data_IF_130966119950
#
_entry.id   IF_130966119950
#
_cell.length_a   1.000
_cell.length_b   1.000
_cell.length_c   1.000
_cell.angle_alpha   90.00
_cell.angle_beta   90.00
_cell.angle_gamma   90.00
#
_symmetry.space_group_name_H-M   'P 1'
#
loop_
_entity.id
_entity.type
_entity.pdbx_description
1 polymer ?
#
# COMPACT_ATOMS: atom_id res chain seq x y z
N UNK A 1 -1.19 1.61 18.10
CA UNK A 1 -1.33 1.13 16.16
C UNK A 1 0.21 1.12 16.27
N UNK A 2 0.70 -0.25 15.75
CA UNK A 2 2.25 -0.29 15.57
C UNK A 2 2.01 -1.13 13.99
N UNK A 3 2.91 -0.18 13.24
CA UNK A 3 3.28 -0.68 11.43
C UNK A 3 4.47 -0.99 11.88
N UNK A 4 4.99 -2.67 11.22
CA UNK A 4 6.17 -3.23 10.66
C UNK A 4 6.64 -3.10 9.83
N UNK A 5 7.16 -3.04 8.77
CA UNK A 5 7.68 -2.58 7.25
C UNK A 5 8.17 -4.08 7.17
N UNK A 6 8.18 -5.01 6.65
CA UNK A 6 8.27 -6.85 5.90
C UNK A 6 8.91 -6.60 4.75
N UNK A 7 10.09 -6.25 4.32
CA UNK A 7 10.90 -5.98 2.79
C UNK A 7 10.45 -7.53 2.18
N UNK A 8 10.23 -7.40 0.80
CA UNK A 8 9.79 -8.93 0.22
C UNK A 8 10.33 -8.32 -0.91
N UNK A 9 10.11 -9.63 -1.90
CA UNK A 9 11.31 -9.68 -3.41
C UNK A 9 12.99 -8.66 -3.53
N UNK A 10 12.62 -8.26 -4.46
CA UNK A 10 13.56 -7.41 -4.88
C UNK A 10 12.92 -5.81 -4.32
N UNK A 11 12.21 -5.98 -5.07
CA UNK A 11 12.02 -4.17 -4.50
C UNK A 11 10.24 -3.47 -3.65
N UNK A 12 9.46 -4.69 -3.11
CA UNK A 12 8.64 -4.88 -2.56
C UNK A 12 8.28 -4.68 -1.59
N UNK A 13 7.68 -4.04 -0.45
CA UNK A 13 6.92 -4.26 0.83
C UNK A 13 5.47 -4.24 1.26
N UNK A 14 5.98 -5.33 2.67
CA UNK A 14 4.50 -5.82 2.83
C UNK A 14 4.62 -5.08 4.63
N UNK A 15 3.04 -5.33 5.04
CA UNK A 15 2.86 -4.06 6.25
C UNK A 15 2.54 -5.45 7.37
N UNK A 16 2.84 -5.41 8.21
CA UNK A 16 2.36 -5.91 9.44
C UNK A 16 1.60 -4.25 10.47
N UNK A 17 0.20 -4.69 10.30
CA UNK A 17 -0.63 -3.35 11.24
C UNK A 17 -1.11 -4.86 12.38
N UNK A 18 -0.81 -3.78 13.62
CA UNK A 18 -0.77 -4.29 15.10
C UNK A 18 -1.30 -3.48 15.46
N UNK A 19 -2.78 -3.65 16.12
CA UNK A 19 -3.62 -3.29 17.26
C UNK A 19 -2.77 -4.09 18.59
N UNK A 20 -1.78 -2.83 19.24
CA UNK A 20 -1.60 -3.44 20.38
C UNK A 20 -1.99 -3.74 21.56
N UNK A 21 -3.49 -3.15 21.21
CA UNK A 21 -4.48 -3.45 22.49
C UNK A 21 -4.92 -4.56 22.61
N UNK A 22 -5.33 -5.40 21.47
CA UNK A 22 -6.09 -6.67 21.16
C UNK A 22 -4.65 -7.51 20.38
N UNK A 23 -3.88 -7.64 20.60
CA UNK A 23 -2.62 -8.46 20.13
C UNK A 23 -3.08 -8.91 18.78
N UNK A 24 -4.24 -8.74 17.92
CA UNK A 24 -4.08 -8.71 16.37
C UNK A 24 -3.98 -8.34 15.35
N UNK A 25 -3.90 -8.72 14.55
CA UNK A 25 -3.11 -7.54 13.26
C UNK A 25 -3.76 -8.27 11.60
N UNK A 26 -3.50 -7.42 10.91
CA UNK A 26 -3.39 -7.70 9.77
C UNK A 26 -2.30 -7.35 8.56
N UNK A 27 -2.16 -8.76 7.57
CA UNK A 27 -0.94 -7.99 6.50
C UNK A 27 -1.60 -7.65 5.47
N UNK A 28 -0.85 -6.33 5.00
CA UNK A 28 -0.85 -5.76 3.96
C UNK A 28 0.10 -6.41 2.76
N UNK A 29 -1.04 -6.76 1.56
CA UNK A 29 0.39 -7.33 0.51
C UNK A 29 1.13 -8.03 0.75
N UNK A 30 0.76 -9.98 0.65
CA UNK A 30 1.19 -10.27 1.88
C UNK A 30 2.36 -11.45 0.74
N UNK A 31 3.19 -11.45 -0.29
CA UNK A 31 3.81 -11.98 -0.91
C UNK A 31 4.62 -13.00 -0.94
N UNK A 32 5.26 -12.84 0.45
CA UNK A 32 6.16 -13.83 0.75
C UNK A 32 5.67 -14.39 2.60
N UNK A 33 4.79 -15.15 2.33
CA UNK A 33 4.07 -15.83 3.43
C UNK A 33 4.69 -16.23 4.79
N UNK A 34 6.03 -16.85 4.51
CA UNK A 34 7.00 -17.62 5.61
C UNK A 34 7.24 -15.84 6.43
N UNK A 35 8.02 -15.22 5.77
CA UNK A 35 8.28 -13.71 5.72
C UNK A 35 6.91 -13.07 7.21
N UNK A 36 5.71 -13.16 6.29
CA UNK A 36 4.78 -12.18 7.55
C UNK A 36 4.86 -13.71 8.77
N UNK A 37 4.95 -14.61 8.22
CA UNK A 37 4.40 -15.64 9.80
C UNK A 37 5.07 -15.97 11.03
N UNK A 38 6.85 -15.45 10.28
CA UNK A 38 7.83 -15.23 11.37
C UNK A 38 7.63 -13.60 11.91
N UNK A 39 7.65 -12.81 11.41
CA UNK A 39 7.11 -11.26 11.90
C UNK A 39 6.04 -11.62 12.54
N UNK A 40 4.43 -12.29 12.60
CA UNK A 40 3.44 -12.21 13.82
C UNK A 40 4.22 -13.18 14.66
N UNK A 41 5.11 -14.11 14.68
CA UNK A 41 5.57 -14.79 15.69
C UNK A 41 6.10 -14.24 16.97
N UNK A 42 7.46 -12.97 16.12
CA UNK A 42 8.06 -12.39 16.95
C UNK A 42 7.00 -10.92 17.44
N UNK A 43 6.39 -10.55 17.21
CA UNK A 43 5.60 -9.19 17.57
C UNK A 43 4.98 -10.08 18.49
N UNK A 44 4.42 -11.52 18.71
CA UNK A 44 3.19 -12.41 19.76
C UNK A 44 2.17 -11.80 19.93
N UNK A 45 1.48 -11.36 17.84
CA UNK A 45 0.33 -10.85 17.93
C UNK A 45 -0.20 -12.66 17.02
N UNK A 46 -1.68 -12.41 16.73
CA UNK A 46 -2.67 -13.00 16.16
C UNK A 46 -2.91 -12.38 14.93
N UNK A 47 -2.53 -12.94 13.62
CA UNK A 47 -3.00 -12.68 12.06
C UNK A 47 -4.35 -13.28 11.70
N UNK A 48 -5.24 -11.70 12.02
CA UNK A 48 -7.01 -11.95 11.36
C UNK A 48 -7.61 -11.68 10.33
N UNK A 49 -6.60 -10.92 9.34
CA UNK A 49 -6.87 -10.34 8.22
C UNK A 49 -5.88 -10.28 7.37
N UNK A 50 -6.28 -9.96 6.09
CA UNK A 50 -5.49 -9.98 4.94
C UNK A 50 -5.52 -8.73 4.16
N UNK A 51 -4.80 -7.83 3.73
CA UNK A 51 -5.06 -6.21 2.91
C UNK A 51 -4.70 -6.36 1.82
N UNK A 52 -5.39 -6.83 0.55
CA UNK A 52 -4.62 -6.83 -0.69
C UNK A 52 -5.10 -5.34 -1.16
N UNK A 53 -4.08 -4.54 -1.72
CA UNK A 53 -4.47 -3.65 -2.96
C UNK A 53 -4.90 -3.61 -3.91
N UNK A 54 -4.56 -4.57 -4.56
CA UNK A 54 -4.57 -4.82 -6.10
C UNK A 54 -4.44 -6.33 -6.11
N UNK A 55 -4.95 -6.61 -7.97
CA UNK A 55 -4.03 -8.11 -8.24
C UNK A 55 -3.39 -8.44 -8.21
N UNK A 56 -2.36 -7.50 -8.74
CA UNK A 56 -0.91 -8.09 -9.29
C UNK A 56 -0.42 -9.09 -8.50
N UNK A 57 0.38 -10.18 -9.09
CA UNK A 57 1.35 -11.36 -8.26
C UNK A 57 2.09 -11.13 -7.06
N UNK A 58 2.86 -9.33 -7.75
CA UNK A 58 3.97 -9.20 -6.23
C UNK A 58 3.26 -8.27 -5.06
N UNK A 59 1.71 -8.37 -4.96
CA UNK A 59 1.01 -8.10 -3.98
C UNK A 59 0.19 -9.27 -3.63
N UNK A 60 -0.69 -10.09 -4.63
CA UNK A 60 -1.48 -10.74 -3.99
C UNK A 60 -1.41 -12.09 -4.10
N UNK A 61 -0.05 -12.83 -4.81
CA UNK A 61 0.87 -13.69 -4.80
C UNK A 61 0.90 -14.48 -4.14
N UNK A 62 0.90 -14.04 -2.75
CA UNK A 62 1.35 -14.90 -1.63
C UNK A 62 -0.19 -15.42 -0.22
N UNK A 63 -1.13 -15.14 -1.20
CA UNK A 63 -2.86 -14.69 -0.11
C UNK A 63 -2.98 -16.00 -0.10
N UNK A 64 -2.97 -16.89 -0.92
CA UNK A 64 -3.76 -18.35 -0.72
C UNK A 64 -2.82 -19.13 -0.34
N UNK A 65 -1.71 -19.31 -0.08
CA UNK A 65 -0.61 -20.04 0.75
C UNK A 65 -0.08 -18.93 1.91
N UNK A 66 -0.73 -18.00 2.05
CA UNK A 66 -0.96 -17.45 3.67
C UNK A 66 -1.99 -18.32 4.47
N UNK A 67 -3.37 -18.32 3.65
CA UNK A 67 -4.24 -18.80 4.40
C UNK A 67 -3.59 -20.64 4.69
N UNK A 68 -3.04 -21.40 4.13
CA UNK A 68 -2.91 -22.90 3.80
C UNK A 68 -2.04 -22.81 4.84
N UNK A 69 -0.78 -21.56 5.43
CA UNK A 69 0.19 -22.04 6.32
C UNK A 69 -0.47 -21.37 7.57
N UNK A 70 -1.68 -20.51 7.73
CA UNK A 70 -1.56 -19.95 9.07
C UNK A 70 -3.23 -19.75 9.58
N UNK A 71 -4.17 -20.45 8.77
CA UNK A 71 -5.60 -20.75 8.94
C UNK A 71 -6.33 -20.03 8.05
N UNK A 72 -7.66 -19.68 8.37
CA UNK A 72 -8.72 -19.24 7.79
C UNK A 72 -8.52 -17.75 8.16
N UNK A 73 -8.38 -16.62 7.02
CA UNK A 73 -8.28 -15.39 7.34
C UNK A 73 -9.37 -14.94 6.66
N UNK A 74 -9.38 -13.27 6.99
CA UNK A 74 -10.77 -12.32 5.80
C UNK A 74 -9.44 -12.08 5.16
N UNK A 75 -10.08 -12.22 3.81
CA UNK A 75 -9.14 -11.40 2.42
C UNK A 75 -9.91 -10.68 2.12
N UNK A 76 -9.88 -9.29 2.38
CA UNK A 76 -10.23 -8.41 1.82
C UNK A 76 -9.45 -7.50 0.47
N UNK A 77 -10.14 -6.93 -0.54
CA UNK A 77 -9.64 -6.05 -2.03
C UNK A 77 -10.83 -6.16 -2.88
N UNK A 78 -10.46 -5.08 -3.76
CA UNK A 78 -11.71 -4.31 -4.59
C UNK A 78 -11.50 -5.12 -5.85
N UNK A 79 -11.08 -6.48 -6.25
CA UNK A 79 -11.02 -7.11 -7.36
C UNK A 79 -11.19 -8.67 -7.38
N UNK A 80 -12.24 -9.33 -8.06
CA UNK A 80 -12.27 -10.67 -8.20
C UNK A 80 -11.32 -11.50 -8.68
N UNK A 81 -9.86 -11.00 -9.26
CA UNK A 81 -8.94 -11.63 -9.57
C UNK A 81 -7.51 -11.99 -8.28
N UNK A 82 -8.34 -11.45 -7.09
CA UNK A 82 -7.43 -11.40 -6.01
C UNK A 82 -7.44 -12.87 -5.45
N UNK A 83 -6.22 -13.48 -5.49
CA UNK A 83 -6.58 -14.79 -4.58
C UNK A 83 -7.04 -14.97 -3.14
N UNK A 84 -7.59 -16.26 -2.80
CA UNK A 84 -8.28 -16.43 -1.34
C UNK A 84 -9.05 -15.11 -0.92
N UNK A 85 -9.47 -14.38 -2.33
CA UNK A 85 -10.89 -13.22 -1.69
C UNK A 85 -11.36 -13.86 -1.21
N UNK A 86 -12.02 -13.41 0.58
CA UNK A 86 -13.31 -13.57 1.37
C UNK A 86 -14.00 -12.65 1.65
N UNK A 87 -13.76 -10.99 0.95
CA UNK A 87 -14.32 -9.73 1.45
C UNK A 87 -14.20 -8.62 0.14
N UNK A 88 -15.09 -8.84 -0.49
CA UNK A 88 -14.88 -7.79 -1.76
C UNK A 88 -15.46 -6.47 -0.79
N UNK A 89 -14.11 -5.63 -1.10
CA UNK A 89 -14.40 -3.90 -0.56
C UNK A 89 -14.86 -3.09 -1.76
N UNK A 90 -15.20 -1.97 -1.48
CA UNK A 90 -15.56 -1.05 -2.34
C UNK A 90 -15.51 0.21 -1.94
N UNK A 91 -15.31 1.68 -2.66
CA UNK A 91 -15.01 2.48 -1.80
C UNK A 91 -16.47 3.22 -0.91
N UNK A 92 -15.82 3.83 0.23
CA UNK A 92 -16.04 3.97 1.37
C UNK A 92 -16.56 3.00 2.61
N UNK A 93 -16.72 1.53 1.84
CA UNK A 93 -16.80 0.82 2.68
C UNK A 93 -15.88 0.36 4.19
N UNK A 94 -16.30 0.39 5.19
CA UNK A 94 -15.75 0.18 6.27
C UNK A 94 -15.58 -0.42 6.96
N UNK A 95 -14.64 -1.22 8.12
CA UNK A 95 -14.71 -2.34 8.71
C UNK A 95 -13.64 -1.93 9.49
N UNK A 96 -13.12 -3.14 10.58
CA UNK A 96 -12.65 -3.04 12.07
C UNK A 96 -11.67 -4.55 11.65
N UNK A 97 -10.47 -4.00 12.52
CA UNK A 97 -9.59 -4.74 12.80
C UNK A 97 -8.98 -4.83 13.72
N UNK A 98 -9.45 -5.31 15.26
CA UNK A 98 -9.10 -4.95 16.33
C UNK A 98 -10.04 -3.56 17.00
N UNK A 99 -9.14 -2.72 17.42
CA UNK A 99 -9.33 -1.39 17.44
C UNK A 99 -9.10 -0.46 16.34
N UNK A 100 -8.75 -0.72 15.22
CA UNK A 100 -8.42 -0.15 14.22
C UNK A 100 -9.75 0.29 13.33
N UNK A 101 -9.63 1.33 13.27
CA UNK A 101 -10.78 1.72 12.06
C UNK A 101 -10.20 1.65 10.85
N UNK A 102 -10.82 0.72 9.34
CA UNK A 102 -9.93 0.81 8.35
C UNK A 102 -11.42 1.36 7.34
N UNK A 103 -11.06 2.85 6.40
CA UNK A 103 -11.82 2.84 5.28
C UNK A 103 -10.75 2.56 4.27
N UNK A 104 -11.58 1.81 3.33
CA UNK A 104 -11.69 1.58 1.66
C UNK A 104 -11.57 2.92 0.85
N UNK A 105 -10.82 3.29 0.12
CA UNK A 105 -10.50 4.39 -0.87
C UNK A 105 -10.55 3.74 -1.84
N UNK A 106 -10.90 3.73 -3.22
CA UNK A 106 -11.15 2.80 -4.53
C UNK A 106 -10.35 4.29 -5.22
N UNK A 107 -9.23 3.63 -5.76
CA UNK A 107 -8.34 4.70 -6.40
C UNK A 107 -7.63 3.66 -7.60
N UNK A 108 -8.60 3.53 -8.78
CA UNK A 108 -8.77 3.33 -10.48
C UNK A 108 -7.52 4.16 -11.22
N UNK A 109 -6.13 3.44 -11.33
CA UNK A 109 -5.65 4.24 -12.39
C UNK A 109 -4.88 3.26 -12.07
N UNK A 110 -3.50 2.46 -11.46
CA UNK A 110 -2.81 1.38 -11.94
C UNK A 110 -3.46 0.19 -12.36
N UNK A 111 -4.17 -0.25 -11.26
CA UNK A 111 -5.42 -1.22 -12.02
C UNK A 111 -6.61 -0.91 -11.69
N UNK A 112 -7.77 -1.23 -12.42
CA UNK A 112 -9.09 -0.96 -12.33
C UNK A 112 -9.84 -1.42 -10.99
N UNK A 113 -9.16 -2.30 -10.14
CA UNK A 113 -9.78 -2.95 -8.76
C UNK A 113 -8.87 -2.88 -8.01
N UNK A 114 -8.15 -1.06 -7.75
CA UNK A 114 -6.73 -0.80 -6.26
C UNK A 114 -7.96 0.06 -5.56
N UNK A 115 -7.28 -0.46 -4.52
CA UNK A 115 -8.03 0.17 -3.15
C UNK A 115 -6.82 0.66 -2.27
N UNK A 116 -7.18 1.63 -1.87
CA UNK A 116 -6.00 2.42 -0.85
C UNK A 116 -6.50 2.17 0.71
N UNK A 117 -5.56 1.21 1.53
CA UNK A 117 -6.74 1.25 2.69
C UNK A 117 -6.18 2.51 4.26
N UNK A 118 -7.36 3.40 4.14
CA UNK A 118 -6.95 4.57 5.53
C UNK A 118 -7.31 3.39 6.57
N UNK A 119 -6.08 3.97 7.74
CA UNK A 119 -6.02 3.43 9.07
C UNK A 119 -6.23 4.11 9.68
N UNK A 120 -6.94 4.31 11.11
CA UNK A 120 -6.36 5.20 12.38
C UNK A 120 -7.21 4.42 13.19
N UNK A 121 -6.29 4.69 14.52
CA UNK A 121 -6.77 4.31 16.20
C UNK A 121 -8.26 4.95 16.25
N UNK A 122 -8.64 4.40 17.56
CA UNK A 122 -10.57 5.46 18.05
C UNK A 122 -10.06 5.95 18.44
N UNK A 123 -8.74 7.33 19.00
CA UNK A 123 -8.19 7.90 19.45
C UNK A 123 -7.77 8.84 17.99
N UNK A 124 -8.38 8.82 17.21
CA UNK A 124 -7.48 9.04 15.50
C UNK A 124 -6.22 10.02 15.80
N UNK A 125 -5.28 9.37 16.49
CA UNK A 125 -4.02 10.29 16.82
C UNK A 125 -2.83 9.37 16.00
N UNK A 126 -3.16 8.66 15.08
CA UNK A 126 -1.96 8.15 14.22
C UNK A 126 -2.68 7.79 12.91
N UNK A 127 -3.34 8.53 11.66
CA UNK A 127 -3.56 7.83 10.64
C UNK A 127 -3.06 7.50 9.93
N UNK A 128 -2.83 6.16 9.18
CA UNK A 128 -2.14 6.04 8.22
C UNK A 128 -2.59 5.49 6.59
N UNK A 129 -1.99 5.93 5.28
CA UNK A 129 -2.21 5.23 4.33
C UNK A 129 -1.26 4.28 3.88
N UNK A 130 -2.37 2.93 3.36
CA UNK A 130 -1.13 2.06 2.56
C UNK A 130 -2.02 1.94 1.44
N UNK A 131 -0.43 2.15 0.35
CA UNK A 131 -0.74 1.84 -0.90
C UNK A 131 -0.01 1.31 -1.63
N UNK A 132 -0.15 0.66 -3.13
CA UNK A 132 1.14 -0.07 -3.52
C UNK A 132 2.87 0.98 -3.19
N UNK A 133 3.70 -0.01 -2.62
CA UNK A 133 4.42 0.87 -2.21
C UNK A 133 6.12 -0.05 -2.88
N UNK A 134 7.13 0.96 -3.47
CA UNK A 134 8.61 -0.22 -3.63
C UNK A 134 9.48 0.61 -3.26
N UNK A 135 10.59 -0.51 -2.54
CA UNK A 135 11.82 -0.07 -1.96
C UNK A 135 12.46 0.39 -2.94
N UNK A 136 13.94 1.19 -2.59
CA UNK A 136 14.93 1.68 -3.65
C UNK A 136 15.89 0.59 -3.66
N UNK A 137 16.74 1.02 -4.63
CA UNK A 137 18.01 -0.16 -4.87
C UNK A 137 19.20 -0.81 -3.44
N UNK A 138 19.12 0.70 -2.53
CA UNK A 138 20.22 1.12 -1.38
C UNK A 138 19.40 0.32 -0.13
N UNK A 139 18.73 -0.78 -0.69
CA UNK A 139 17.60 -1.34 0.78
C UNK A 139 17.83 -0.53 1.49
N UNK A 140 17.67 0.74 2.11
CA UNK A 140 17.12 1.68 2.96
C UNK A 140 15.55 1.81 2.54
N UNK A 141 14.51 1.78 3.50
CA UNK A 141 13.44 2.40 3.67
C UNK A 141 13.39 3.91 3.51
N UNK A 142 12.43 3.97 1.83
CA UNK A 142 12.56 5.46 2.29
C UNK A 142 10.93 6.03 2.83
N UNK A 143 10.06 5.00 3.26
CA UNK A 143 9.01 5.11 3.43
C UNK A 143 8.74 4.64 5.84
N UNK A 144 7.77 5.04 6.49
CA UNK A 144 6.69 5.87 5.65
C UNK A 144 7.30 7.51 5.45
N UNK A 145 6.21 8.41 4.83
CA UNK A 145 6.55 9.59 4.45
C UNK A 145 5.14 9.94 4.63
N UNK A 146 4.52 11.38 4.44
CA UNK A 146 3.53 12.27 5.32
C UNK A 146 2.88 12.60 3.76
N UNK A 147 1.56 12.79 3.99
CA UNK A 147 1.10 14.06 2.90
C UNK A 147 1.70 14.73 2.46
N UNK A 148 1.97 15.75 3.73
CA UNK A 148 2.86 16.95 3.34
C UNK A 148 4.10 17.18 2.69
N UNK A 149 4.59 15.83 2.99
CA UNK A 149 5.82 16.23 2.35
C UNK A 149 5.87 15.57 1.05
N UNK A 150 5.21 14.66 0.94
CA UNK A 150 5.03 14.54 -0.51
C UNK A 150 3.85 15.89 -1.23
N UNK A 151 3.44 16.53 -0.79
CA UNK A 151 2.89 17.60 -1.29
C UNK A 151 4.23 18.77 -1.66
N UNK A 152 5.01 18.28 -0.99
CA UNK A 152 6.52 19.23 -1.27
C UNK A 152 7.63 18.72 -2.28
N UNK A 153 7.38 17.63 -2.62
CA UNK A 153 8.12 17.26 -3.64
C UNK A 153 7.95 15.56 -4.87
N UNK A 154 6.80 15.70 -4.33
CA UNK A 154 5.91 14.05 -5.40
C UNK A 154 5.44 15.05 -6.68
N UNK A 155 5.99 15.32 -7.79
CA UNK A 155 5.22 16.54 -8.88
C UNK A 155 4.19 15.54 -9.46
N UNK A 156 3.37 14.33 -9.02
CA UNK A 156 1.97 13.73 -8.96
C UNK A 156 1.14 14.44 -8.12
N UNK A 157 1.73 14.63 -7.09
CA UNK A 157 0.47 15.53 -6.54
C UNK A 157 0.59 17.02 -6.66
N UNK A 158 1.17 17.42 -7.69
CA UNK A 158 1.76 19.25 -7.33
C UNK A 158 1.06 19.33 -8.99
N UNK A 159 -0.08 18.54 -9.46
CA UNK A 159 -0.02 19.06 -11.17
C UNK A 159 -0.74 20.45 -10.80
N UNK A 160 -1.11 21.01 -9.77
CA UNK A 160 -1.87 22.17 -9.76
C UNK A 160 -1.03 23.34 -9.76
N UNK A 161 0.46 23.15 -9.58
CA UNK A 161 1.32 24.09 -9.57
C UNK A 161 1.73 25.05 -10.84
N UNK A 162 1.52 26.21 -10.78
CA UNK A 162 1.32 27.04 -11.95
C UNK A 162 2.91 26.71 -12.90
N UNK A 163 4.03 26.94 -11.56
CA UNK A 163 5.34 26.33 -12.42
C UNK A 163 5.78 25.01 -12.90
N UNK A 164 5.19 23.93 -12.36
CA UNK A 164 5.03 22.54 -12.82
C UNK A 164 4.21 22.51 -14.00
N UNK A 165 3.01 22.83 -13.88
CA UNK A 165 2.35 22.86 -15.62
C UNK A 165 3.17 23.96 -16.42
N UNK A 166 3.60 25.02 -16.20
CA UNK A 166 4.52 25.78 -17.10
C UNK A 166 5.97 24.75 -17.76
N UNK A 167 6.19 23.65 -16.96
CA UNK A 167 7.45 23.35 -16.87
C UNK A 167 7.45 21.71 -18.00
N UNK A 168 5.89 21.19 -17.83
CA UNK A 168 5.29 20.29 -18.48
C UNK A 168 4.69 20.67 -20.03
N UNK A 169 4.28 21.71 -19.62
CA UNK A 169 4.14 22.27 -20.65
C UNK A 169 2.24 21.59 -20.92
N UNK A 170 1.80 21.54 -19.83
CA UNK A 170 0.24 21.28 -19.51
C UNK A 170 -0.83 22.17 -19.17
N UNK A 171 -2.26 22.58 -19.87
CA UNK A 171 -2.94 23.18 -19.81
C UNK A 171 -3.51 23.73 -18.50
N UNK A 172 -4.11 21.97 -18.05
CA UNK A 172 -4.44 21.89 -16.88
C UNK A 172 -3.82 21.28 -16.06
N UNK A 173 -4.37 20.43 -14.80
CA UNK A 173 -4.09 19.24 -13.83
C UNK A 173 -4.59 18.03 -14.92
N UNK A 174 -5.06 17.75 -15.59
CA UNK A 174 -5.42 16.61 -16.22
C UNK A 174 -4.25 16.52 -17.40
N UNK A 175 -4.18 17.31 -17.87
CA UNK A 175 -3.44 16.93 -19.07
C UNK A 175 -1.54 17.35 -18.36
N UNK A 176 -1.53 18.29 -17.72
CA UNK A 176 -0.20 17.68 -17.04
C UNK A 176 0.24 16.87 -16.22
N UNK A 177 -0.73 15.82 -16.10
CA UNK A 177 -0.83 14.93 -15.00
C UNK A 177 -0.43 13.53 -16.64
N UNK A 178 -1.45 13.38 -17.32
CA UNK A 178 -0.98 12.70 -18.24
C UNK A 178 0.43 12.99 -19.02
N UNK A 179 0.77 14.27 -19.22
CA UNK A 179 2.14 14.56 -20.32
C UNK A 179 3.15 14.43 -18.63
N UNK A 180 3.11 14.61 -17.79
CA UNK A 180 4.48 13.94 -16.50
C UNK A 180 4.65 12.36 -16.57
N UNK A 181 3.04 11.83 -16.79
CA UNK A 181 3.23 10.49 -15.83
C UNK A 181 4.21 9.44 -17.79
N UNK A 182 3.79 10.24 -19.22
CA UNK A 182 4.64 9.75 -20.33
C UNK A 182 5.94 9.98 -20.12
N UNK A 183 6.22 11.53 -19.90
CA UNK A 183 7.61 11.97 -19.75
C UNK A 183 8.30 11.15 -18.71
N UNK A 184 7.87 10.50 -17.72
CA UNK A 184 8.13 9.41 -16.38
C UNK A 184 8.28 8.22 -16.86
N UNK A 185 7.01 7.68 -18.12
CA UNK A 185 7.22 5.85 -18.96
C UNK A 185 8.70 6.23 -19.69
N UNK A 186 9.38 7.26 -20.22
CA UNK A 186 10.12 7.48 -21.66
C UNK A 186 12.12 8.10 -20.44
N UNK A 187 11.62 8.07 -19.20
CA UNK A 187 12.91 8.84 -18.36
C UNK A 187 14.16 7.61 -18.07
N UNK A 188 14.82 8.23 -18.47
CA UNK A 188 15.96 7.25 -18.42
C UNK A 188 17.03 8.09 -17.35
N UNK A 189 16.80 7.18 -16.37
CA UNK A 189 17.60 7.52 -15.43
C UNK A 189 19.44 8.20 -15.74
N UNK A 190 19.68 9.61 -15.09
CA UNK A 190 21.37 9.83 -15.46
C UNK A 190 21.52 8.71 -14.82
N UNK A 191 22.92 7.89 -15.76
CA UNK A 191 23.77 7.09 -15.42
C UNK A 191 24.95 7.80 -14.41
N UNK A 192 24.63 6.98 -12.60
CA UNK A 192 25.68 7.79 -12.18
C UNK A 192 27.11 7.31 -12.60
N UNK A 193 27.73 8.00 -12.72
CA UNK A 193 29.50 7.69 -12.81
C UNK A 193 30.01 7.55 -11.61
N UNK A 194 29.88 6.66 -11.33
CA UNK A 194 30.73 5.94 -9.68
C UNK A 194 32.31 6.02 -10.84
#
# INVERSE_FOLDING_TARGET
>A
MKIRIVPALEDNYMYLLIDEKSKTCAAVDPVEPKKIQEAVKEENVELTSVLTTHHHWDHAGGNDKLIELMGKKTVYGGDDRIGALTNKVQHGDKFQIGELDIECLFTPCHTSGHICYFVNNKEKTQPAVFTETKQRSNHETTIPSTIEEELLYNPFMRVGVESLQKKVGGSDEIDTMGKLREAKNSFKPPQHKI
#
